data_IF_948948825037
#
_entry.id   IF_948948825037
#
_cell.length_a   1.000
_cell.length_b   1.000
_cell.length_c   1.000
_cell.angle_alpha   90.00
_cell.angle_beta   90.00
_cell.angle_gamma   90.00
#
_symmetry.space_group_name_H-M   'P 1'
#
loop_
_entity.id
_entity.type
_entity.pdbx_description
1 polymer ?
#
# COMPACT_ATOMS: atom_id res chain seq x y z
N UNK A 1 -2.58 15.37 24.28
CA UNK A 1 -3.62 14.94 23.41
C UNK A 1 -4.85 15.34 23.90
N UNK A 2 -5.38 15.99 22.61
CA UNK A 2 -7.07 17.02 22.83
C UNK A 2 -8.06 15.38 22.82
N UNK A 3 -8.83 16.38 23.68
CA UNK A 3 -9.99 15.63 23.78
C UNK A 3 -10.87 14.95 22.57
N UNK A 4 -10.88 15.88 21.73
CA UNK A 4 -11.40 16.22 20.51
C UNK A 4 -11.03 14.77 19.57
N UNK A 5 -9.65 14.68 19.28
CA UNK A 5 -8.92 13.49 18.74
C UNK A 5 -9.35 11.89 19.80
N UNK A 6 -9.26 12.13 20.95
CA UNK A 6 -9.21 10.78 21.54
C UNK A 6 -11.24 10.04 21.39
N UNK A 7 -11.79 10.84 21.37
CA UNK A 7 -13.21 10.61 21.04
C UNK A 7 -13.54 10.38 19.96
N UNK A 8 -13.26 11.21 18.53
CA UNK A 8 -13.55 10.66 17.18
C UNK A 8 -12.71 9.40 16.87
N UNK A 9 -11.47 9.12 17.37
CA UNK A 9 -10.52 7.16 17.65
C UNK A 9 -11.53 6.64 17.75
N UNK A 10 -12.12 6.57 19.26
CA UNK A 10 -13.05 5.90 19.75
C UNK A 10 -14.30 5.77 18.69
N UNK A 11 -14.87 6.64 18.19
CA UNK A 11 -16.17 6.17 17.42
C UNK A 11 -15.69 5.90 16.16
N UNK A 12 -14.54 6.14 15.74
CA UNK A 12 -13.92 4.60 14.44
C UNK A 12 -13.74 3.53 14.73
N UNK A 13 -13.68 3.08 15.99
CA UNK A 13 -13.11 2.22 16.44
C UNK A 13 -14.51 1.22 16.55
N UNK A 14 -15.25 1.94 17.28
CA UNK A 14 -16.64 1.19 17.66
C UNK A 14 -17.27 1.09 16.31
N UNK A 15 -16.96 2.03 15.12
CA UNK A 15 -17.63 1.89 13.90
C UNK A 15 -17.20 0.85 13.02
N UNK A 16 -15.77 0.27 13.35
CA UNK A 16 -15.25 -0.59 12.16
C UNK A 16 -15.23 -1.76 12.98
N UNK A 17 -15.07 -1.77 14.41
CA UNK A 17 -15.18 -3.41 15.03
C UNK A 17 -16.00 -4.06 14.14
N UNK A 18 -15.25 -5.44 14.01
CA UNK A 18 -15.88 -6.68 13.42
C UNK A 18 -16.73 -7.74 14.59
N UNK A 19 -17.91 -7.90 14.99
CA UNK A 19 -18.38 -8.67 15.40
C UNK A 19 -19.06 -9.81 15.05
N UNK A 20 -19.32 -10.83 15.44
CA UNK A 20 -20.14 -12.12 14.79
C UNK A 20 -21.49 -11.80 14.29
N UNK A 21 -22.70 -10.90 15.30
CA UNK A 21 -23.71 -10.50 14.51
C UNK A 21 -23.56 -9.39 13.23
N UNK A 22 -22.42 -8.80 13.82
CA UNK A 22 -22.15 -7.65 12.33
C UNK A 22 -21.99 -8.17 10.80
N UNK A 23 -20.56 -9.20 11.06
CA UNK A 23 -20.39 -9.76 9.68
C UNK A 23 -21.66 -10.47 9.09
N UNK A 24 -22.06 -11.33 10.35
CA UNK A 24 -23.33 -12.45 9.47
C UNK A 24 -24.47 -11.28 8.78
N UNK A 25 -24.60 -10.04 9.21
CA UNK A 25 -25.60 -8.89 8.38
C UNK A 25 -24.85 -8.43 7.00
N UNK A 26 -23.49 -8.52 7.01
CA UNK A 26 -22.80 -7.25 6.39
C UNK A 26 -22.82 -8.30 4.93
N UNK A 27 -23.52 -8.23 3.96
CA UNK A 27 -22.97 -8.58 2.70
C UNK A 27 -22.77 -7.63 1.70
N UNK A 28 -21.21 -7.76 1.67
CA UNK A 28 -20.20 -6.99 1.12
C UNK A 28 -19.65 -7.52 -0.42
N UNK A 29 -19.83 -7.06 -1.79
CA UNK A 29 -18.82 -7.82 -2.69
C UNK A 29 -18.01 -6.40 -3.08
N UNK A 30 -17.32 -7.49 -3.52
CA UNK A 30 -15.61 -6.82 -4.13
C UNK A 30 -15.82 -6.37 -5.31
N UNK A 31 -15.85 -5.22 -5.71
CA UNK A 31 -15.34 -4.20 -7.31
C UNK A 31 -14.00 -4.51 -7.24
N UNK A 32 -14.23 -5.65 -8.70
CA UNK A 32 -13.00 -5.85 -8.88
C UNK A 32 -12.64 -4.98 -10.44
N UNK A 33 -13.59 -4.35 -10.67
CA UNK A 33 -13.08 -3.45 -12.20
C UNK A 33 -12.43 -2.49 -11.38
N UNK A 34 -12.70 -1.64 -9.82
CA UNK A 34 -12.73 -0.47 -9.13
C UNK A 34 -10.90 -1.07 -8.76
N UNK A 35 -10.36 -2.31 -8.70
CA UNK A 35 -9.53 -2.66 -8.25
C UNK A 35 -7.90 -2.38 -8.18
N UNK A 36 -7.31 -1.05 -7.41
CA UNK A 36 -6.12 -0.69 -7.65
C UNK A 36 -5.18 -1.19 -8.18
N UNK A 37 -4.39 -0.10 -8.48
CA UNK A 37 -3.00 -0.60 -8.65
C UNK A 37 -1.69 -0.18 -7.96
N UNK A 38 -1.18 -1.43 -7.24
CA UNK A 38 -0.06 -0.73 -6.69
C UNK A 38 0.83 -0.09 -6.87
N UNK A 39 1.21 0.66 -8.51
CA UNK A 39 2.27 0.88 -8.77
C UNK A 39 1.86 2.72 -9.30
N UNK A 40 2.50 3.48 -9.12
CA UNK A 40 2.15 4.93 -9.90
C UNK A 40 2.97 4.78 -11.17
N UNK A 41 2.56 5.54 -11.52
CA UNK A 41 2.32 5.61 -13.47
C UNK A 41 3.40 7.25 -13.50
N UNK A 42 4.37 7.36 -13.96
CA UNK A 42 4.80 8.97 -14.03
C UNK A 42 5.22 9.12 -15.47
N UNK A 43 5.25 10.08 -16.02
CA UNK A 43 5.87 10.68 -17.10
C UNK A 43 7.13 9.95 -17.69
N UNK A 44 7.34 9.19 -19.27
CA UNK A 44 8.99 8.81 -19.28
C UNK A 44 9.96 10.06 -19.36
N UNK A 45 9.01 11.10 -19.37
CA UNK A 45 10.36 12.20 -19.72
C UNK A 45 11.08 12.95 -18.61
N UNK A 46 10.24 12.49 -17.31
CA UNK A 46 10.97 12.74 -15.85
C UNK A 46 12.45 11.39 -15.62
N UNK A 47 13.23 12.36 -14.89
CA UNK A 47 14.48 11.34 -14.65
C UNK A 47 14.12 10.33 -14.05
N UNK A 48 15.05 9.19 -14.39
CA UNK A 48 15.03 7.75 -13.99
C UNK A 48 16.58 7.08 -13.94
N UNK A 49 16.81 6.01 -12.67
CA UNK A 49 17.52 5.67 -12.79
C UNK A 49 17.04 4.16 -12.28
N UNK A 50 17.96 3.07 -12.65
CA UNK A 50 17.51 1.50 -12.75
C UNK A 50 18.05 1.44 -11.05
N UNK A 51 17.32 0.65 -10.54
CA UNK A 51 17.57 -0.17 -9.36
C UNK A 51 19.34 -0.72 -9.06
N UNK A 52 20.05 -0.54 -8.14
CA UNK A 52 21.16 -0.68 -7.27
C UNK A 52 22.36 0.50 -7.95
N UNK A 53 21.99 1.57 -9.59
CA UNK A 53 22.80 2.26 -9.90
C UNK A 53 23.32 3.38 -8.83
N UNK A 54 22.65 3.66 -7.90
CA UNK A 54 22.92 4.61 -6.71
C UNK A 54 23.50 3.69 -5.36
N UNK A 55 24.34 3.81 -4.78
CA UNK A 55 24.85 2.73 -3.55
C UNK A 55 24.34 3.45 -2.60
N UNK A 56 23.97 4.63 -2.46
CA UNK A 56 23.05 5.66 -1.30
C UNK A 56 21.72 5.23 -1.14
N UNK A 57 20.91 4.99 -2.34
CA UNK A 57 19.33 4.57 -2.31
C UNK A 57 19.27 2.98 -1.80
N UNK A 58 20.34 2.42 -1.94
CA UNK A 58 20.45 0.91 -1.67
C UNK A 58 18.72 0.83 -0.22
N UNK A 59 19.36 1.32 0.43
CA UNK A 59 18.32 1.20 1.50
C UNK A 59 16.95 0.97 1.39
N UNK A 60 16.24 2.21 0.59
CA UNK A 60 15.46 2.87 0.08
C UNK A 60 14.77 1.98 -0.84
N UNK A 61 15.50 1.00 -1.83
CA UNK A 61 15.53 0.05 -2.89
C UNK A 61 15.13 -1.25 -1.79
N UNK A 62 16.03 -1.71 -0.59
CA UNK A 62 15.48 -2.63 -0.18
C UNK A 62 14.16 -2.53 0.64
N UNK A 63 14.14 -1.50 1.05
CA UNK A 63 12.75 -1.02 1.86
C UNK A 63 11.30 -2.21 1.52
N UNK A 64 11.18 -1.81 0.14
CA UNK A 64 10.04 -2.23 -0.58
C UNK A 64 9.81 -3.55 -1.94
N UNK A 65 10.96 -4.02 -1.83
CA UNK A 65 11.30 -4.67 -3.26
C UNK A 65 10.43 -6.03 -3.48
N UNK A 66 9.73 -5.82 -4.71
CA UNK A 66 9.57 -7.38 -5.07
C UNK A 66 10.11 -8.42 -4.34
N UNK A 67 9.73 -9.44 -4.13
CA UNK A 67 10.31 -10.73 -3.66
C UNK A 67 9.44 -11.89 -4.39
N UNK A 68 8.52 -11.82 -4.83
CA UNK A 68 7.48 -12.79 -5.89
C UNK A 68 6.71 -12.35 -7.04
N UNK A 69 6.64 -12.97 -7.69
CA UNK A 69 5.52 -12.82 -9.15
C UNK A 69 5.10 -13.86 -9.28
N UNK A 70 3.89 -13.73 -9.84
CA UNK A 70 2.88 -14.74 -10.03
C UNK A 70 1.78 -14.20 -11.43
N UNK A 71 1.16 -15.04 -12.10
CA UNK A 71 -0.39 -14.00 -12.78
C UNK A 71 -0.95 -14.89 -12.01
N UNK A 72 -2.38 -14.33 -11.64
CA UNK A 72 -3.56 -14.69 -11.81
C UNK A 72 -4.59 -13.98 -12.53
N UNK A 73 -5.52 -15.01 -12.87
CA UNK A 73 -6.55 -14.55 -14.09
C UNK A 73 -5.98 -13.46 -15.03
N UNK A 74 -4.74 -13.93 -15.48
CA UNK A 74 -4.33 -13.08 -16.17
C UNK A 74 -3.76 -11.63 -16.11
N UNK A 75 -4.26 -11.37 -14.35
CA UNK A 75 -3.36 -9.81 -13.94
C UNK A 75 -2.53 -10.28 -13.74
N UNK A 76 -0.84 -9.99 -12.95
CA UNK A 76 -0.11 -9.63 -12.47
C UNK A 76 -0.05 -9.51 -11.31
N UNK A 77 0.23 -10.54 -10.48
CA UNK A 77 0.44 -10.48 -8.61
C UNK A 77 2.07 -10.56 -8.25
N UNK A 78 2.04 -9.66 -7.49
CA UNK A 78 3.22 -8.98 -6.99
C UNK A 78 3.36 -9.25 -5.36
N UNK A 79 4.53 -9.61 -4.67
CA UNK A 79 4.52 -9.93 -3.49
C UNK A 79 5.79 -9.25 -3.38
N UNK A 80 5.65 -8.30 -1.79
CA UNK A 80 6.72 -7.20 -1.73
C UNK A 80 7.15 -8.23 -0.64
N UNK A 81 8.54 -7.81 -0.21
CA UNK A 81 9.04 -8.18 0.96
C UNK A 81 8.57 -7.22 2.13
N UNK A 82 7.72 -6.28 2.58
CA UNK A 82 6.73 -6.02 3.20
C UNK A 82 5.61 -6.39 3.24
N UNK A 83 5.23 -7.15 3.94
CA UNK A 83 3.69 -7.64 4.02
C UNK A 83 2.38 -6.58 4.40
N UNK A 84 1.22 -6.54 3.57
CA UNK A 84 0.31 -5.75 3.65
C UNK A 84 -1.11 -7.06 3.73
N UNK A 85 -2.07 -6.05 4.54
CA UNK A 85 -3.10 -6.74 4.80
C UNK A 85 -4.05 -6.64 3.31
N UNK A 86 -4.17 -7.59 2.68
CA UNK A 86 -4.54 -8.49 1.57
C UNK A 86 -4.00 -7.78 0.20
N UNK A 87 -2.69 -7.82 0.51
CA UNK A 87 -1.72 -7.22 -0.54
C UNK A 87 -2.09 -6.06 -1.09
N UNK A 88 -2.57 -4.97 -0.14
CA UNK A 88 -3.20 -3.78 -1.08
C UNK A 88 -2.03 -2.69 -0.99
N UNK A 89 -1.18 -2.52 -0.30
CA UNK A 89 0.10 -1.73 -0.18
C UNK A 89 -0.61 -0.12 -0.35
N UNK A 90 -1.32 0.41 0.89
CA UNK A 90 -1.92 1.51 0.49
C UNK A 90 -0.51 2.72 0.59
N UNK A 91 0.38 2.14 1.15
CA UNK A 91 1.49 3.09 1.63
C UNK A 91 2.23 3.00 0.41
N UNK A 92 3.27 4.55 0.24
CA UNK A 92 4.18 4.97 -0.85
C UNK A 92 5.37 5.56 -0.57
N UNK A 93 6.62 4.90 -1.20
CA UNK A 93 8.09 5.43 -0.51
C UNK A 93 7.99 6.63 -1.17
N UNK A 94 8.90 7.87 -0.72
CA UNK A 94 9.40 8.94 -1.15
C UNK A 94 10.89 9.32 -1.30
N UNK A 95 11.95 10.04 -1.69
CA UNK A 95 13.17 10.04 -1.34
C UNK A 95 13.16 11.52 -1.68
N UNK A 96 13.33 12.46 -0.31
CA UNK A 96 13.72 13.71 -0.43
C UNK A 96 15.23 14.18 -0.46
N UNK A 97 15.81 14.23 -1.95
CA UNK A 97 17.42 15.14 -1.98
C UNK A 97 17.32 16.37 -0.97
N UNK A 98 18.61 16.47 0.26
CA UNK A 98 18.43 17.83 0.44
C UNK A 98 20.34 18.02 0.07
N UNK A 99 20.44 19.34 -1.15
CA UNK A 99 21.61 19.87 -1.48
C UNK A 99 21.79 19.78 -3.06
N UNK A 100 20.61 20.30 -3.34
CA UNK A 100 20.54 21.28 -5.02
C UNK A 100 21.05 22.90 -4.37
#
# INVERSE_FOLDING_TARGET
MDVRIANAMLDIYSDTTLTPLRVAQSSVFIDWNAQPSMFKTYPDFLYRYHFGDVEALEVAELARCITSYRSLDQKPYYQLNTPSAGNLHPIELYVQIRGV
#
